data_IF_086480220952
#
_entry.id   IF_086480220952
#
_cell.length_a   1.000
_cell.length_b   1.000
_cell.length_c   1.000
_cell.angle_alpha   90.00
_cell.angle_beta   90.00
_cell.angle_gamma   90.00
#
_symmetry.space_group_name_H-M   'P 1'
#
loop_
_entity.id
_entity.type
_entity.pdbx_description
1 polymer ?
#
# COMPACT_ATOMS: atom_id res chain seq x y z
N UNK A 1 -34.50 1.07 20.49
CA UNK A 1 -33.22 0.70 20.63
C UNK A 1 -32.71 -0.26 19.31
N UNK A 2 -33.72 -0.38 18.04
CA UNK A 2 -33.34 -1.08 17.03
C UNK A 2 -32.74 -0.07 16.20
N UNK A 3 -33.29 0.99 16.18
CA UNK A 3 -33.05 2.59 15.11
C UNK A 3 -31.76 3.08 15.45
N UNK A 4 -30.92 2.99 16.57
CA UNK A 4 -29.80 4.05 16.53
C UNK A 4 -28.87 2.68 15.89
N UNK A 5 -28.90 1.50 15.87
CA UNK A 5 -28.20 0.79 14.99
C UNK A 5 -27.52 0.73 13.74
N UNK A 6 -28.58 1.22 12.78
CA UNK A 6 -28.84 1.02 11.48
C UNK A 6 -27.76 2.55 10.85
N UNK A 7 -28.42 3.75 11.73
CA UNK A 7 -27.92 4.91 11.26
C UNK A 7 -26.27 4.57 11.32
N UNK A 8 -25.43 3.91 12.11
CA UNK A 8 -23.82 4.28 12.42
C UNK A 8 -23.62 3.48 11.58
N UNK A 9 -24.18 2.89 10.34
CA UNK A 9 -23.85 1.78 9.10
C UNK A 9 -23.80 2.71 7.87
N UNK A 10 -24.56 3.57 7.93
CA UNK A 10 -24.44 4.22 6.45
C UNK A 10 -23.47 5.55 6.74
N UNK A 11 -23.03 5.68 7.62
CA UNK A 11 -21.98 7.06 7.58
C UNK A 11 -20.65 6.37 7.52
N UNK A 12 -20.52 5.24 7.21
CA UNK A 12 -19.48 4.25 7.15
C UNK A 12 -19.07 4.21 5.66
N UNK A 13 -19.68 4.31 4.95
CA UNK A 13 -19.96 4.35 3.69
C UNK A 13 -19.50 5.53 2.33
N UNK A 14 -19.56 6.78 3.21
CA UNK A 14 -18.83 7.93 2.60
C UNK A 14 -16.96 7.70 2.79
N UNK A 15 -16.30 6.86 3.28
CA UNK A 15 -15.13 6.65 3.38
C UNK A 15 -14.08 5.88 2.44
N UNK A 16 -14.99 4.93 1.33
CA UNK A 16 -14.21 3.82 0.24
C UNK A 16 -13.88 5.07 -0.12
N UNK A 17 -12.45 5.54 0.61
CA UNK A 17 -11.60 6.34 -0.15
C UNK A 17 -11.08 5.49 -1.56
N UNK A 18 -11.65 5.67 -3.02
CA UNK A 18 -11.20 5.21 -4.16
C UNK A 18 -10.85 3.63 -3.97
N UNK A 19 -11.32 2.52 -4.34
CA UNK A 19 -10.70 1.17 -4.44
C UNK A 19 -9.20 1.48 -5.89
N UNK A 20 -8.64 1.47 -5.08
CA UNK A 20 -7.15 2.12 -6.24
C UNK A 20 -6.71 0.81 -5.70
N UNK A 21 -7.16 -0.19 -6.68
CA UNK A 21 -6.32 -1.03 -7.44
C UNK A 21 -5.24 -0.95 -8.01
N UNK A 22 -4.25 -1.32 -6.53
CA UNK A 22 -2.58 -0.90 -7.10
C UNK A 22 -2.49 -1.52 -8.09
N UNK A 23 -1.71 -0.81 -9.39
CA UNK A 23 -1.21 -1.42 -10.72
C UNK A 23 -0.56 -2.70 -10.60
N UNK A 24 -0.96 -3.79 -11.25
CA UNK A 24 -0.19 -5.37 -11.12
C UNK A 24 1.38 -4.82 -12.01
N UNK A 25 1.77 -5.83 -11.09
CA UNK A 25 3.50 -5.60 -10.82
C UNK A 25 3.71 -6.28 -11.80
N UNK A 26 4.21 -5.49 -13.57
CA UNK A 26 4.60 -6.46 -14.62
C UNK A 26 6.05 -7.18 -14.88
N UNK A 27 6.96 -6.58 -13.91
CA UNK A 27 8.03 -7.32 -13.68
C UNK A 27 8.76 -7.53 -12.23
N UNK A 28 9.34 -8.73 -12.88
CA UNK A 28 10.05 -9.11 -11.18
C UNK A 28 10.84 -8.19 -10.87
N UNK A 29 11.62 -7.05 -11.61
CA UNK A 29 12.73 -5.90 -11.22
C UNK A 29 11.74 -4.68 -10.38
N UNK A 30 10.24 -4.72 -10.33
CA UNK A 30 9.66 -3.60 -10.55
C UNK A 30 9.02 -3.93 -8.67
N UNK A 31 9.08 -5.45 -8.82
CA UNK A 31 8.35 -6.19 -7.61
C UNK A 31 9.60 -5.81 -6.77
N UNK A 32 11.07 -6.55 -7.05
CA UNK A 32 12.21 -6.31 -6.07
C UNK A 32 12.00 -4.71 -5.33
N UNK A 33 12.14 -3.63 -6.57
CA UNK A 33 12.35 -2.45 -6.07
C UNK A 33 11.42 -1.87 -4.87
N UNK A 34 9.85 -1.96 -5.03
CA UNK A 34 9.23 -1.71 -4.91
C UNK A 34 9.55 -2.31 -2.88
N UNK A 35 9.22 -3.59 -3.17
CA UNK A 35 9.73 -4.69 -1.80
C UNK A 35 10.57 -3.60 -1.33
N UNK A 36 11.80 -3.41 -1.86
CA UNK A 36 13.19 -2.62 -0.87
C UNK A 36 12.57 -1.41 -0.42
N UNK A 37 11.84 -0.59 -1.37
CA UNK A 37 11.14 0.61 -1.17
C UNK A 37 10.37 0.29 0.48
N UNK A 38 9.45 -0.83 0.35
CA UNK A 38 8.49 -0.67 1.35
C UNK A 38 9.14 -0.86 2.94
N UNK A 39 10.20 -2.45 2.48
CA UNK A 39 10.96 -2.48 3.98
C UNK A 39 12.07 -1.36 4.56
N UNK A 40 12.05 -0.43 3.98
CA UNK A 40 12.78 0.91 4.32
C UNK A 40 12.01 1.39 4.92
N UNK A 41 10.47 1.38 4.41
CA UNK A 41 9.66 2.39 5.75
C UNK A 41 9.23 1.61 6.26
N UNK A 42 8.62 0.03 6.18
CA UNK A 42 8.96 -0.32 8.07
C UNK A 42 9.98 -0.47 8.85
N UNK A 43 11.36 -0.43 8.32
CA UNK A 43 12.37 -0.13 9.34
C UNK A 43 11.95 1.19 9.82
N UNK A 44 11.81 2.23 9.04
CA UNK A 44 11.58 3.48 9.95
C UNK A 44 10.07 3.23 10.83
N UNK A 45 9.83 2.35 11.05
CA UNK A 45 8.39 2.43 12.01
C UNK A 45 7.13 2.60 11.37
N UNK A 46 7.17 2.88 10.19
CA UNK A 46 5.93 2.47 9.15
C UNK A 46 5.02 1.40 9.97
N UNK A 47 3.71 1.72 10.15
CA UNK A 47 2.76 0.77 10.18
C UNK A 47 2.84 -0.21 9.13
N UNK A 48 2.79 -1.46 9.42
CA UNK A 48 1.85 -2.66 8.24
C UNK A 48 0.90 -2.69 8.42
N UNK A 49 0.48 -2.55 7.29
CA UNK A 49 -1.18 -2.61 6.57
C UNK A 49 -1.56 -4.42 6.68
N UNK A 50 -0.77 -5.53 6.92
CA UNK A 50 -1.02 -7.02 6.92
C UNK A 50 -1.18 -7.09 8.49
N UNK A 51 -1.79 -8.35 8.63
CA UNK A 51 -1.75 -8.92 10.31
C UNK A 51 -0.38 -9.23 11.07
N UNK A 52 0.65 -9.50 9.84
CA UNK A 52 1.99 -9.63 10.37
C UNK A 52 2.45 -8.59 11.26
N UNK A 53 3.17 -9.03 12.33
CA UNK A 53 3.91 -8.04 13.64
C UNK A 53 5.30 -7.80 12.63
N UNK A 54 5.65 -6.66 12.28
CA UNK A 54 6.58 -6.25 11.69
C UNK A 54 7.75 -6.81 13.15
N UNK A 55 7.44 -7.14 14.42
CA UNK A 55 9.30 -7.06 15.17
C UNK A 55 9.18 -9.14 15.22
N UNK A 56 8.40 -9.39 14.66
CA UNK A 56 8.56 -11.08 15.06
C UNK A 56 8.74 -11.22 13.22
N UNK A 57 8.72 -10.95 11.92
CA UNK A 57 9.31 -11.07 11.34
C UNK A 57 10.35 -10.10 10.13
N UNK A 58 11.26 -10.48 9.18
CA UNK A 58 11.80 -9.57 8.37
C UNK A 58 11.02 -8.41 7.67
N UNK A 59 11.44 -7.14 7.98
CA UNK A 59 10.56 -6.34 7.21
C UNK A 59 10.19 -6.55 5.79
N UNK A 60 11.53 -7.45 4.80
CA UNK A 60 11.06 -7.55 3.63
C UNK A 60 9.63 -9.02 3.41
N UNK A 61 9.76 -9.16 4.55
CA UNK A 61 8.89 -11.00 4.59
C UNK A 61 7.25 -10.10 4.55
N UNK A 62 7.35 -8.81 4.87
CA UNK A 62 5.86 -8.23 5.70
C UNK A 62 6.06 -7.39 4.44
N UNK A 63 7.02 -6.87 3.49
CA UNK A 63 6.63 -5.78 2.27
C UNK A 63 6.09 -6.89 1.32
N UNK A 64 6.69 -8.18 1.07
CA UNK A 64 6.17 -8.71 0.29
C UNK A 64 4.89 -9.44 0.17
N UNK A 65 4.65 -9.73 1.15
CA UNK A 65 2.96 -10.00 1.66
C UNK A 65 1.95 -8.92 1.58
N UNK A 66 2.03 -7.68 1.73
CA UNK A 66 1.38 -6.59 1.36
C UNK A 66 1.50 -5.92 0.22
N UNK A 67 2.51 -6.39 -0.41
CA UNK A 67 2.57 -6.13 -2.37
C UNK A 67 1.43 -7.15 -2.70
N UNK A 68 1.88 -8.98 -2.22
CA UNK A 68 0.72 -10.02 -2.46
C UNK A 68 -0.67 -9.76 -2.32
N UNK A 69 -1.11 -8.90 -0.86
CA UNK A 69 -1.96 -8.54 -0.60
C UNK A 69 -3.19 -7.75 -1.68
N UNK A 70 -1.89 -6.33 -2.19
CA UNK A 70 -2.71 -5.64 -2.75
C UNK A 70 -2.54 -4.43 -1.66
N UNK A 71 -2.23 -4.59 -0.15
CA UNK A 71 -2.56 -3.43 0.36
C UNK A 71 -1.50 -2.16 -0.02
N UNK A 72 -0.63 -2.27 -0.63
CA UNK A 72 0.57 -1.14 -0.74
C UNK A 72 0.04 0.01 -2.02
N UNK A 73 -0.15 0.76 -2.03
CA UNK A 73 -0.45 1.89 -2.81
C UNK A 73 0.95 2.58 -4.07
N UNK A 74 1.27 2.41 -4.89
CA UNK A 74 2.24 2.82 -5.57
C UNK A 74 1.98 3.55 -6.87
N UNK A 75 2.42 4.53 -7.48
CA UNK A 75 2.42 5.22 -8.83
C UNK A 75 3.79 5.26 -9.26
N UNK A 76 3.66 4.76 -10.66
CA UNK A 76 4.86 5.04 -11.18
C UNK A 76 4.85 6.66 -11.55
N UNK A 77 6.24 7.03 -11.34
CA UNK A 77 6.75 8.59 -12.02
C UNK A 77 7.16 7.94 -13.52
N UNK A 78 6.35 7.86 -14.52
CA UNK A 78 6.85 8.08 -15.68
C UNK A 78 8.15 8.99 -15.95
N UNK A 79 9.72 8.58 -16.09
CA UNK A 79 10.35 9.87 -16.09
C UNK A 79 10.28 10.35 -17.66
N UNK A 80 9.59 10.86 -18.08
CA UNK A 80 9.08 11.89 -19.19
C UNK A 80 9.90 13.22 -18.70
N UNK A 81 11.20 12.80 -18.18
CA UNK A 81 11.81 14.46 -17.73
C UNK A 81 12.29 15.01 -19.19
N UNK A 82 11.19 15.47 -19.32
CA UNK A 82 11.68 16.60 -20.92
C UNK A 82 12.58 17.22 -20.45
N UNK A 83 13.78 17.35 -21.37
CA UNK A 83 15.21 18.09 -20.77
C UNK A 83 14.59 19.82 -21.01
N UNK A 84 14.75 20.39 -19.64
CA UNK A 84 15.39 21.75 -19.97
C UNK A 84 15.89 22.08 -21.06
N UNK A 85 15.22 22.71 -22.44
CA UNK A 85 15.70 23.26 -23.41
C UNK A 85 16.29 24.75 -22.96
N UNK A 86 17.64 24.72 -23.27
CA UNK A 86 18.09 26.15 -23.00
C UNK A 86 17.83 27.16 -23.27
#
# INVERSE_FOLDING_TARGET
MAKVKEEAIEEIEEGVGELIDPPEIDSKYRMIILAAQRSKQLQRGAISRTEIDIRKHKPTRVAMRELSEKKVNFKFTDQTEQPLTQ
#
